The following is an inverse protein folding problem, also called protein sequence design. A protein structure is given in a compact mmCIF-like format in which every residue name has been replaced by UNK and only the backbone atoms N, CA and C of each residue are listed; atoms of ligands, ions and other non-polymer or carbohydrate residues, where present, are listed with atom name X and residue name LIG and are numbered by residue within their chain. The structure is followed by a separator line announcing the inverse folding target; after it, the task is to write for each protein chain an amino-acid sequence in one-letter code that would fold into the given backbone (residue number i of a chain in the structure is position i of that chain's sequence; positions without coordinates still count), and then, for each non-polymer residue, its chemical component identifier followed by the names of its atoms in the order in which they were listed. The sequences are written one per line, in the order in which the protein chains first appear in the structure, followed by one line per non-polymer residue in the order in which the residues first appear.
data_IF_206382117059
#
_entry.id   IF_206382117059
#
_cell.length_a   1.000
_cell.length_b   1.000
_cell.length_c   1.000
_cell.angle_alpha   90.00
_cell.angle_beta   90.00
_cell.angle_gamma   90.00
#
_symmetry.space_group_name_H-M   'P 1'
#
loop_
_entity.id
_entity.type
_entity.pdbx_description
1 polymer ?
#
# COMPACT_ATOMS: atom_id res chain seq x y z
N UNK A 1 -14.10 6.55 21.30
CA UNK A 1 -13.77 5.92 19.30
C UNK A 1 -12.78 5.13 18.82
N UNK A 2 -12.78 4.19 18.45
CA UNK A 2 -11.64 3.77 17.59
C UNK A 2 -11.75 4.26 15.78
N UNK A 3 -10.56 4.96 15.35
CA UNK A 3 -10.48 5.27 14.11
C UNK A 3 -9.96 3.63 13.26
N UNK A 4 -10.86 3.96 11.91
CA UNK A 4 -10.67 2.69 11.11
C UNK A 4 -9.12 3.30 10.92
N UNK A 5 -8.12 1.48 10.18
CA UNK A 5 -7.25 1.35 9.68
C UNK A 5 -7.33 2.76 8.65
N UNK A 6 -7.85 2.74 7.62
CA UNK A 6 -8.25 3.70 6.14
C UNK A 6 -8.20 4.94 7.07
N UNK A 7 -9.21 5.44 7.83
CA UNK A 7 -8.76 6.60 8.48
C UNK A 7 -7.48 6.88 9.12
N UNK A 8 -6.50 6.28 9.50
CA UNK A 8 -5.45 6.21 9.97
C UNK A 8 -4.75 6.79 8.84
N UNK A 9 -4.75 5.56 7.95
CA UNK A 9 -4.07 5.78 6.29
C UNK A 9 -3.98 7.19 5.79
N UNK A 10 -5.25 7.97 5.71
CA UNK A 10 -6.04 8.50 5.37
C UNK A 10 -5.50 10.01 6.13
N UNK A 11 -5.28 9.83 7.61
CA UNK A 11 -4.03 10.79 8.07
C UNK A 11 -2.75 11.51 8.53
N UNK A 12 -2.01 10.19 7.43
CA UNK A 12 -0.84 10.44 6.59
C UNK A 12 -0.86 10.58 5.30
N UNK A 13 -1.55 10.93 4.97
CA UNK A 13 -1.81 11.11 3.44
C UNK A 13 -2.30 10.43 2.20
N UNK A 14 -2.51 9.02 2.82
CA UNK A 14 -3.23 8.01 1.64
C UNK A 14 -4.19 7.92 1.82
N UNK A 15 -4.82 7.54 0.38
CA UNK A 15 -6.09 7.97 -0.54
C UNK A 15 -6.40 6.76 -0.81
N UNK A 16 -7.26 5.61 -0.23
CA UNK A 16 -7.66 4.42 -1.03
C UNK A 16 -8.52 4.75 -2.36
N UNK A 17 -7.54 4.35 -3.22
CA UNK A 17 -8.14 4.20 -4.92
C UNK A 17 -9.18 2.97 -5.21
N UNK A 18 -8.58 1.98 -4.53
CA UNK A 18 -9.38 0.78 -5.16
C UNK A 18 -9.54 -0.07 -3.80
N UNK A 19 -10.35 -1.11 -3.58
CA UNK A 19 -10.73 -2.09 -2.64
C UNK A 19 -11.45 -3.02 -3.57
N UNK A 20 -11.05 -4.15 -3.81
CA UNK A 20 -11.77 -5.58 -4.66
C UNK A 20 -11.43 -6.67 -3.67
N UNK A 21 -12.41 -8.09 -4.02
CA UNK A 21 -11.55 -9.21 -3.33
C UNK A 21 -10.19 -9.63 -3.68
N UNK A 22 -9.27 -8.84 -4.78
CA UNK A 22 -7.90 -9.48 -4.77
C UNK A 22 -7.27 -8.52 -4.17
N UNK A 23 -7.48 -6.92 -4.30
CA UNK A 23 -6.47 -6.15 -4.11
C UNK A 23 -7.32 -4.92 -3.34
N UNK A 24 -6.09 -4.65 -2.46
CA UNK A 24 -6.75 -2.78 -1.66
C UNK A 24 -5.49 -1.88 -1.92
N UNK A 25 -5.53 -0.61 -2.72
CA UNK A 25 -4.52 0.27 -3.31
C UNK A 25 -4.71 1.27 -2.87
N UNK A 26 -3.93 2.24 -1.81
CA UNK A 26 -3.77 3.68 -1.44
C UNK A 26 -2.65 4.04 -2.24
N UNK A 27 -2.77 5.72 -2.27
CA UNK A 27 -2.13 6.64 -3.11
C UNK A 27 -1.37 7.61 -2.45
N UNK A 28 -0.25 8.27 -2.53
CA UNK A 28 0.15 9.53 -1.47
C UNK A 28 1.12 10.16 -2.07
N UNK A 29 0.86 11.55 -2.63
CA UNK A 29 1.81 12.27 -3.54
C UNK A 29 2.70 12.91 -2.21
N UNK A 30 4.08 12.53 -3.03
CA UNK A 30 5.21 13.46 -1.63
C UNK A 30 5.23 14.55 -2.91
N UNK A 31 5.08 15.96 -2.73
CA UNK A 31 5.03 17.26 -3.23
C UNK A 31 6.85 17.80 -3.10
N UNK A 32 7.80 17.07 -1.88
CA UNK A 32 9.03 17.44 -1.50
C UNK A 32 9.77 17.16 -2.82
N UNK A 33 9.60 15.44 -3.38
CA UNK A 33 10.07 14.71 -4.17
C UNK A 33 9.20 14.50 -5.76
N UNK A 34 8.06 15.33 -5.59
CA UNK A 34 7.63 15.20 -6.65
C UNK A 34 6.97 13.99 -7.39
N UNK A 35 6.46 13.07 -6.82
CA UNK A 35 6.28 11.69 -7.20
C UNK A 35 4.98 11.14 -6.17
N UNK A 36 3.65 10.13 -7.17
CA UNK A 36 3.03 9.21 -6.45
C UNK A 36 3.55 7.81 -5.76
N UNK A 37 3.52 8.04 -4.30
CA UNK A 37 3.60 6.62 -3.94
C UNK A 37 2.28 5.46 -3.99
N UNK A 38 2.77 4.28 -4.46
CA UNK A 38 1.27 3.37 -4.62
C UNK A 38 1.57 2.62 -3.50
N UNK A 39 0.45 2.21 -2.89
CA UNK A 39 0.72 1.42 -1.80
C UNK A 39 -0.51 -0.01 -2.12
N UNK A 40 0.36 -1.34 -2.20
CA UNK A 40 -0.76 -2.03 -2.57
C UNK A 40 -0.84 -3.30 -2.03
N UNK A 41 -1.82 -3.84 -1.35
CA UNK A 41 -1.66 -5.32 -0.74
C UNK A 41 -2.58 -5.82 -1.62
N UNK A 42 -1.78 -6.91 -2.82
CA UNK A 42 -2.13 -8.15 -3.23
C UNK A 42 -2.94 -9.15 -2.66
N UNK A 43 -4.03 -9.83 -2.74
CA UNK A 43 -4.22 -11.24 -2.19
C UNK A 43 -4.13 -12.13 -3.64
N UNK A 44 -3.26 -13.30 -3.33
CA UNK A 44 -2.97 -14.13 -4.74
C UNK A 44 -3.59 -15.40 -4.21
N UNK A 45 -4.39 -16.18 -5.37
CA UNK A 45 -4.74 -17.81 -5.37
C UNK A 45 -4.43 -18.79 -4.41
N UNK A 46 -2.97 -18.14 -4.51
CA UNK A 46 -2.14 -19.40 -3.70
C UNK A 46 -2.19 -19.00 -2.16
N UNK A 47 -3.07 -18.18 -1.80
CA UNK A 47 -3.51 -17.67 -0.44
C UNK A 47 -2.08 -16.86 0.02
N UNK A 48 -0.84 -16.62 -0.89
CA UNK A 48 0.25 -15.37 -0.52
C UNK A 48 -0.39 -13.92 -0.71
N UNK A 49 -0.21 -13.41 0.41
CA UNK A 49 -0.40 -11.98 0.52
C UNK A 49 0.48 -11.04 0.16
N UNK A 50 0.24 -10.33 -0.55
CA UNK A 50 1.88 -9.09 -1.04
C UNK A 50 1.40 -7.89 -0.71
N UNK A 51 2.59 -6.96 -0.30
CA UNK A 51 2.52 -5.69 0.34
C UNK A 51 3.95 -5.01 -0.97
N UNK A 52 3.37 -4.08 -1.45
CA UNK A 52 3.75 -3.59 -2.80
C UNK A 52 3.92 -1.94 -2.61
N UNK A 53 5.06 -1.16 -2.27
CA UNK A 53 5.44 0.22 -2.21
C UNK A 53 6.01 0.83 -3.45
N UNK A 54 5.46 1.78 -4.48
CA UNK A 54 6.46 2.32 -5.28
C UNK A 54 6.06 3.77 -5.86
N UNK A 55 7.21 3.96 -6.59
CA UNK A 55 6.60 5.17 -7.49
C UNK A 55 6.13 4.92 -8.91
N UNK A 56 4.60 5.51 -8.47
CA UNK A 56 3.69 5.44 -9.97
C UNK A 56 4.46 6.00 -11.14
N UNK A 57 5.03 7.02 -10.97
CA UNK A 57 5.70 7.97 -11.76
C UNK A 57 7.10 7.59 -12.87
N UNK A 58 7.92 7.17 -11.76
CA UNK A 58 8.75 6.11 -12.30
C UNK A 58 9.23 4.80 -12.62
N UNK A 59 9.25 4.71 -13.95
CA UNK A 59 9.42 3.33 -14.57
C UNK A 59 10.98 3.21 -14.67
N UNK A 60 11.68 2.57 -14.26
CA UNK A 60 13.42 2.11 -14.11
C UNK A 60 13.20 1.16 -15.48
N UNK A 61 13.91 1.83 -16.85
CA UNK A 61 13.58 0.47 -18.11
C UNK A 61 14.81 -0.48 -17.63
N UNK A 62 15.44 -0.20 -17.20
CA UNK A 62 16.88 -1.36 -16.61
C UNK A 62 16.52 -2.40 -15.63
N UNK A 63 15.66 -2.41 -14.81
CA UNK A 63 14.93 -3.33 -14.25
C UNK A 63 13.53 -3.54 -14.59
N UNK A 64 12.56 -2.92 -15.57
CA UNK A 64 11.70 -3.16 -16.40
C UNK A 64 10.69 -3.16 -15.13
N UNK A 65 10.73 -2.10 -14.08
CA UNK A 65 9.78 -2.12 -13.13
C UNK A 65 9.89 -0.48 -12.66
N UNK A 66 8.70 -0.73 -11.47
CA UNK A 66 8.69 1.25 -10.82
C UNK A 66 9.60 0.64 -9.84
N UNK A 67 10.44 1.41 -9.20
CA UNK A 67 10.88 2.15 -8.29
C UNK A 67 10.42 1.85 -6.97
N UNK A 68 10.66 0.85 -6.34
CA UNK A 68 10.14 0.73 -4.76
C UNK A 68 10.48 1.92 -3.77
N UNK A 69 9.60 2.24 -3.08
CA UNK A 69 9.52 3.17 -2.03
C UNK A 69 9.69 2.39 -0.56
N UNK A 70 9.99 3.13 0.21
CA UNK A 70 10.49 2.47 1.66
C UNK A 70 9.31 3.07 2.34
N UNK A 71 8.52 1.65 3.37
CA UNK A 71 7.54 1.74 4.28
C UNK A 71 8.09 2.30 5.67
N UNK A 72 7.82 3.30 6.58
CA UNK A 72 7.84 3.21 7.99
C UNK A 72 7.37 2.50 8.64
N UNK A 73 7.95 2.19 9.84
CA UNK A 73 7.03 1.22 10.55
C UNK A 73 6.16 1.83 10.99
N UNK A 74 5.55 2.81 11.22
CA UNK A 74 4.17 2.90 11.46
C UNK A 74 3.33 2.71 10.40
N UNK A 75 3.64 2.75 8.99
CA UNK A 75 3.03 2.14 7.67
C UNK A 75 3.05 1.31 7.44
N UNK A 76 4.06 0.23 8.24
CA UNK A 76 4.05 -1.09 7.87
C UNK A 76 2.87 -1.87 9.05
N UNK A 77 2.58 -1.04 10.40
CA UNK A 77 1.94 -1.66 11.18
C UNK A 77 0.30 -1.73 11.20
N UNK A 78 0.25 -0.32 9.92
CA UNK A 78 -1.14 -0.16 10.01
C UNK A 78 -1.45 -0.89 8.35
N UNK A 79 -0.64 -1.31 7.92
CA UNK A 79 -0.79 -2.67 6.63
C UNK A 79 -1.34 -3.67 6.85
N UNK A 80 -0.56 -4.18 8.01
CA UNK A 80 -0.56 -5.30 8.87
C UNK A 80 -2.13 -5.57 9.24
N UNK A 81 -2.29 -4.37 9.94
CA UNK A 81 -3.60 -4.41 10.64
C UNK A 81 -4.79 -4.43 9.52
N UNK A 82 -4.56 -3.57 8.72
CA UNK A 82 -5.59 -3.61 7.49
C UNK A 82 -5.10 -5.60 6.94
N UNK A 83 -4.36 -5.80 6.87
CA UNK A 83 -4.48 -6.94 6.48
C UNK A 83 -5.35 -8.23 6.98
N UNK A 84 -4.89 -8.00 8.24
CA UNK A 84 -6.01 -8.97 9.58
C UNK A 84 -7.05 -8.66 9.38
N UNK A 85 -7.56 -7.66 9.29
CA UNK A 85 -9.16 -7.14 9.30
C UNK A 85 -10.03 -7.63 7.32
N UNK A 86 -9.10 -7.92 6.73
CA UNK A 86 -9.63 -8.90 5.53
C UNK A 86 -9.30 -9.95 5.55
N UNK A 87 -8.93 -10.71 6.66
CA UNK A 87 -8.43 -12.12 7.04
C UNK A 87 -7.12 -12.26 6.12
N UNK A 88 -6.25 -11.49 5.66
CA UNK A 88 -5.25 -11.87 4.18
C UNK A 88 -3.64 -11.72 4.95
N UNK A 89 -3.58 -11.75 6.33
CA UNK A 89 -2.80 -11.95 7.20
C UNK A 89 -1.77 -13.61 7.55
N UNK A 90 -2.50 -14.77 7.22
CA UNK A 90 -2.18 -15.81 7.35
C UNK A 90 -1.42 -16.51 5.88
N UNK A 91 0.17 -16.66 5.92
CA UNK A 91 1.04 -17.45 4.88
C UNK A 91 1.34 -15.66 4.56
#
# INVERSE_FOLDING_TARGET
MFKSTDKKLEEIGFKKVKEDKWAVVYERYNDVYKYTQVLTIVHKTNGSNIIQSYDKDTFDKHFKGNICVGLTGYETKLILRKMKQLGWYSK
#
